data_IF_312722251639
#
_entry.id   IF_312722251639
#
_cell.length_a   1.000
_cell.length_b   1.000
_cell.length_c   1.000
_cell.angle_alpha   90.00
_cell.angle_beta   90.00
_cell.angle_gamma   90.00
#
_symmetry.space_group_name_H-M   'P 1'
#
loop_
_entity.id
_entity.type
_entity.pdbx_description
1 polymer ?
#
# COMPACT_ATOMS: atom_id res chain seq x y z
N UNK A 1 -11.40 8.81 11.31
CA UNK A 1 -10.65 7.91 9.46
C UNK A 1 -9.55 7.25 10.55
N UNK A 2 -9.20 5.87 9.62
CA UNK A 2 -7.57 5.12 10.37
C UNK A 2 -7.41 4.74 8.83
N UNK A 3 -6.02 5.26 8.82
CA UNK A 3 -5.54 4.88 7.50
C UNK A 3 -4.06 3.12 7.56
N UNK A 4 -3.63 3.21 6.57
CA UNK A 4 -2.85 2.17 6.43
C UNK A 4 -2.10 1.92 4.67
N UNK A 5 -1.01 2.04 4.34
CA UNK A 5 0.04 1.72 3.07
C UNK A 5 0.45 0.74 2.94
N UNK A 6 0.72 -0.03 1.73
CA UNK A 6 1.61 -0.87 1.29
C UNK A 6 1.57 -0.70 0.03
N UNK A 7 3.28 -0.85 0.01
CA UNK A 7 3.91 -1.31 -1.47
C UNK A 7 4.38 -2.54 -1.70
N UNK A 8 3.64 -3.80 -2.68
CA UNK A 8 3.69 -5.34 -2.33
C UNK A 8 4.24 -5.25 -3.74
N UNK A 9 5.92 -5.91 -3.80
CA UNK A 9 6.39 -6.68 -4.88
C UNK A 9 6.50 -8.26 -5.21
N UNK A 10 5.87 -8.20 -5.97
CA UNK A 10 5.72 -9.73 -6.08
C UNK A 10 7.42 -10.12 -6.94
N UNK A 11 7.85 -11.26 -6.93
CA UNK A 11 8.86 -11.19 -7.48
C UNK A 11 9.96 -12.68 -6.42
N UNK A 12 11.19 -12.89 -6.83
CA UNK A 12 12.34 -14.08 -6.55
C UNK A 12 13.12 -13.19 -5.62
N UNK A 13 12.69 -13.18 -4.85
CA UNK A 13 13.75 -12.51 -3.88
C UNK A 13 14.41 -13.35 -2.90
N UNK A 14 15.96 -13.20 -2.88
CA UNK A 14 17.17 -13.66 -2.23
C UNK A 14 17.35 -13.17 -1.15
N UNK A 15 16.34 -13.52 0.07
CA UNK A 15 16.52 -12.78 0.96
C UNK A 15 17.78 -12.38 2.13
N UNK A 16 18.98 -13.68 1.51
CA UNK A 16 20.07 -13.53 2.10
C UNK A 16 20.57 -11.85 2.12
N UNK A 17 20.47 -11.66 1.29
CA UNK A 17 20.81 -10.06 0.74
C UNK A 17 20.86 -9.31 2.30
N UNK A 18 19.20 -9.07 2.75
CA UNK A 18 19.04 -8.33 3.25
C UNK A 18 19.31 -8.62 5.00
N UNK A 19 20.46 -8.27 4.78
CA UNK A 19 21.43 -8.63 6.35
C UNK A 19 21.11 -6.83 7.09
N UNK A 20 20.83 -6.40 8.49
CA UNK A 20 20.37 -5.62 9.25
C UNK A 20 21.65 -4.42 8.33
N UNK A 21 22.99 -4.59 8.21
CA UNK A 21 23.62 -3.13 7.82
C UNK A 21 23.50 -3.11 6.47
N UNK A 22 23.12 -3.99 5.58
CA UNK A 22 22.56 -3.98 4.21
C UNK A 22 21.49 -2.96 4.08
N UNK A 23 20.64 -3.33 4.59
CA UNK A 23 18.89 -2.60 4.55
C UNK A 23 19.26 -1.23 5.52
N UNK A 24 19.56 -0.59 6.51
CA UNK A 24 20.24 0.11 7.11
C UNK A 24 21.06 1.20 6.09
N UNK A 25 22.15 0.56 5.27
CA UNK A 25 22.98 1.80 4.59
C UNK A 25 22.68 1.65 3.11
N UNK A 26 21.75 0.89 2.69
CA UNK A 26 21.62 0.74 1.04
C UNK A 26 19.92 0.93 1.12
N UNK A 27 19.15 0.72 1.20
CA UNK A 27 17.62 0.67 1.24
C UNK A 27 17.10 1.95 2.37
N UNK A 28 17.41 1.77 3.43
CA UNK A 28 16.95 3.30 4.38
C UNK A 28 17.74 4.37 3.87
N UNK A 29 19.10 4.35 3.68
CA UNK A 29 20.02 4.84 3.83
C UNK A 29 19.90 6.31 5.45
N UNK A 30 20.10 5.22 6.31
CA UNK A 30 20.64 5.83 7.64
C UNK A 30 21.60 6.40 8.04
N UNK A 31 21.08 7.65 8.57
CA UNK A 31 22.51 8.39 8.85
C UNK A 31 23.49 7.46 10.18
N UNK A 32 24.59 7.94 10.61
CA UNK A 32 25.39 7.34 11.94
C UNK A 32 25.01 7.88 12.84
N UNK A 33 24.88 7.14 13.91
CA UNK A 33 23.35 6.61 15.02
C UNK A 33 22.22 6.68 15.60
N UNK A 34 22.01 6.92 14.11
CA UNK A 34 20.46 6.46 13.91
C UNK A 34 20.30 5.23 13.95
N UNK A 35 19.24 4.28 14.78
CA UNK A 35 18.40 3.09 15.09
C UNK A 35 17.43 2.44 14.28
N UNK A 36 17.50 1.41 13.80
CA UNK A 36 16.43 0.09 13.03
C UNK A 36 15.93 -0.65 14.24
N UNK A 37 14.68 -0.66 14.50
CA UNK A 37 13.83 -2.52 15.14
C UNK A 37 14.03 -3.07 13.89
N UNK A 38 14.71 -4.40 14.43
CA UNK A 38 14.21 -5.61 13.74
C UNK A 38 13.27 -6.74 14.57
N UNK A 39 12.74 -7.51 14.30
CA UNK A 39 11.94 -8.35 14.63
C UNK A 39 11.51 -9.21 13.97
N UNK A 40 10.95 -10.73 14.44
CA UNK A 40 10.86 -11.72 13.88
C UNK A 40 9.09 -11.62 13.76
N UNK A 41 8.21 -11.82 12.48
CA UNK A 41 7.02 -12.28 12.99
C UNK A 41 7.03 -13.56 13.23
N UNK A 42 6.54 -14.11 14.22
CA UNK A 42 6.30 -15.13 14.79
C UNK A 42 5.01 -16.11 14.18
N UNK A 43 4.39 -15.45 13.53
CA UNK A 43 3.31 -16.36 12.60
C UNK A 43 3.61 -16.68 11.36
N UNK A 44 4.52 -16.58 10.54
CA UNK A 44 5.86 -16.69 9.68
C UNK A 44 6.83 -16.84 9.60
N UNK A 45 7.78 -16.99 10.39
CA UNK A 45 9.07 -17.03 10.90
C UNK A 45 10.00 -15.92 9.68
N UNK A 46 9.37 -14.63 9.46
CA UNK A 46 10.40 -14.17 8.81
C UNK A 46 10.29 -12.29 9.69
N UNK A 47 11.70 -12.72 8.93
CA UNK A 47 12.70 -11.10 9.11
C UNK A 47 11.82 -9.97 9.03
N UNK A 48 11.40 -8.83 9.70
CA UNK A 48 11.26 -7.32 9.60
C UNK A 48 11.72 -6.22 9.97
N UNK A 49 11.98 -5.12 9.12
CA UNK A 49 12.70 -4.04 9.50
C UNK A 49 11.79 -3.54 9.52
N UNK A 50 12.10 -2.39 11.08
CA UNK A 50 11.50 -1.02 11.33
C UNK A 50 12.40 0.02 11.72
N UNK A 51 11.66 1.17 10.28
CA UNK A 51 12.43 2.42 10.73
C UNK A 51 11.75 3.67 10.47
N UNK A 52 11.41 4.82 11.30
CA UNK A 52 10.64 5.70 11.17
C UNK A 52 9.07 5.31 10.99
N UNK A 53 8.18 4.52 11.40
CA UNK A 53 6.90 4.25 11.32
C UNK A 53 6.96 2.88 9.94
N UNK A 54 7.80 2.75 8.89
CA UNK A 54 8.20 2.32 7.58
C UNK A 54 8.29 0.63 8.21
N UNK A 55 7.81 -0.32 7.72
CA UNK A 55 8.25 -1.76 7.78
C UNK A 55 8.64 -2.12 6.36
N UNK A 56 9.63 -2.70 6.19
CA UNK A 56 10.49 -4.04 5.30
C UNK A 56 10.44 -5.07 5.84
N UNK A 57 8.85 -6.00 5.47
CA UNK A 57 9.09 -7.24 5.09
C UNK A 57 9.59 -7.87 3.84
N UNK A 58 9.76 -9.42 4.29
CA UNK A 58 10.66 -10.44 3.47
C UNK A 58 10.06 -11.20 3.51
N UNK A 59 9.98 -11.94 2.17
CA UNK A 59 9.43 -13.57 2.10
C UNK A 59 10.18 -13.80 0.48
N UNK A 60 10.21 -15.32 0.16
CA UNK A 60 10.79 -15.64 -1.17
C UNK A 60 10.37 -15.28 -2.33
N UNK A 61 8.84 -14.83 -2.31
CA UNK A 61 7.87 -14.75 -3.41
C UNK A 61 7.61 -13.05 -3.04
N UNK A 62 7.78 -12.68 -2.05
CA UNK A 62 7.01 -11.02 -2.11
C UNK A 62 8.22 -10.23 -1.01
N UNK A 63 8.21 -9.10 -1.03
CA UNK A 63 9.06 -7.86 -0.43
C UNK A 63 7.34 -6.93 -0.29
N UNK A 64 7.33 -6.69 0.64
CA UNK A 64 6.41 -5.47 1.33
C UNK A 64 7.13 -4.25 2.14
N UNK A 65 6.43 -2.85 1.47
CA UNK A 65 6.88 -1.71 2.74
C UNK A 65 5.40 -1.45 2.99
N UNK A 66 5.78 -1.40 4.30
CA UNK A 66 3.66 -1.19 5.27
C UNK A 66 4.20 0.13 5.99
N UNK A 67 3.03 0.76 6.05
CA UNK A 67 2.85 1.92 7.31
C UNK A 67 1.53 1.94 7.43
N UNK A 68 1.31 2.03 9.30
CA UNK A 68 0.14 2.47 9.74
C UNK A 68 -0.58 3.80 9.43
N UNK A 69 0.40 4.81 8.88
CA UNK A 69 0.41 6.11 9.29
C UNK A 69 0.55 6.40 7.36
N UNK A 70 -0.42 7.06 6.57
CA UNK A 70 -0.34 7.54 5.41
C UNK A 70 -0.10 9.24 5.49
N UNK A 71 1.04 9.34 6.11
CA UNK A 71 1.69 10.61 5.89
C UNK A 71 1.73 11.07 4.87
N UNK A 72 2.08 11.99 4.03
CA UNK A 72 2.60 12.46 2.84
C UNK A 72 4.65 12.19 3.18
N UNK A 73 4.93 12.02 4.03
CA UNK A 73 6.39 12.05 4.33
C UNK A 73 6.23 10.50 3.98
N UNK A 74 5.64 9.59 4.78
CA UNK A 74 5.59 8.03 4.93
C UNK A 74 5.16 7.22 3.39
N UNK A 75 4.37 8.18 2.48
CA UNK A 75 4.16 7.67 1.39
C UNK A 75 4.94 8.03 0.77
N UNK A 76 6.13 9.02 0.51
CA UNK A 76 7.15 9.24 -0.61
C UNK A 76 8.07 8.78 0.21
N UNK A 77 8.71 7.81 1.75
CA UNK A 77 9.49 7.85 1.93
C UNK A 77 9.35 5.95 1.10
N UNK A 78 8.25 5.11 1.47
CA UNK A 78 7.83 4.13 0.39
C UNK A 78 8.47 3.77 -0.20
N UNK A 79 7.57 5.26 -1.07
CA UNK A 79 8.07 5.15 -2.79
C UNK A 79 9.96 5.28 -2.99
N UNK A 80 10.33 6.39 -2.12
CA UNK A 80 11.84 6.30 -2.39
C UNK A 80 12.50 5.03 -1.93
N UNK A 81 11.98 4.44 -1.00
CA UNK A 81 12.81 3.24 -1.01
C UNK A 81 12.60 1.77 -1.82
N UNK A 82 11.23 1.75 -2.58
CA UNK A 82 11.26 1.33 -3.46
C UNK A 82 11.93 1.53 -4.52
N UNK A 83 12.47 2.64 -5.27
CA UNK A 83 13.40 2.73 -5.83
C UNK A 83 14.17 2.43 -5.73
N UNK A 84 14.90 2.65 -4.87
CA UNK A 84 16.12 2.55 -4.09
C UNK A 84 16.18 0.91 -4.65
N UNK A 85 15.80 0.19 -4.22
CA UNK A 85 15.33 -1.42 -4.13
C UNK A 85 15.86 -1.90 -5.86
N UNK A 86 14.87 -1.08 -6.83
CA UNK A 86 14.98 -1.53 -7.77
C UNK A 86 15.80 -1.32 -8.82
N UNK A 87 16.77 -0.03 -7.99
CA UNK A 87 18.31 0.44 -8.66
C UNK A 87 19.31 -0.51 -8.17
N UNK A 88 19.00 -0.94 -7.09
CA UNK A 88 20.02 -2.02 -6.43
C UNK A 88 20.04 -3.03 -7.05
N UNK A 89 18.73 -3.91 -7.17
CA UNK A 89 18.71 -4.86 -7.49
C UNK A 89 17.94 -5.21 -8.80
N UNK A 90 18.68 -4.36 -10.24
CA UNK A 90 17.99 -4.68 -11.19
C UNK A 90 17.60 -6.19 -11.53
N UNK A 91 18.29 -7.12 -11.42
CA UNK A 91 18.03 -8.40 -11.92
C UNK A 91 16.95 -9.40 -11.39
N UNK A 92 16.46 -8.90 -10.47
CA UNK A 92 15.60 -9.44 -10.01
C UNK A 92 14.19 -9.67 -10.02
N UNK A 93 13.88 -10.73 -10.37
CA UNK A 93 13.01 -11.06 -11.38
C UNK A 93 11.66 -10.67 -10.42
N UNK A 94 11.30 -9.43 -10.81
CA UNK A 94 10.32 -8.81 -10.23
C UNK A 94 8.67 -8.83 -11.60
N UNK A 95 7.54 -9.73 -11.19
CA UNK A 95 6.49 -9.89 -11.78
C UNK A 95 5.26 -9.17 -11.73
N UNK A 96 5.40 -8.24 -10.24
CA UNK A 96 4.41 -7.26 -10.29
C UNK A 96 4.41 -6.41 -8.93
N UNK A 97 4.09 -5.30 -9.41
CA UNK A 97 3.76 -4.50 -8.09
C UNK A 97 2.63 -3.67 -7.88
N UNK A 98 2.36 -4.06 -6.61
CA UNK A 98 1.21 -3.38 -5.68
C UNK A 98 1.05 -2.13 -5.10
N UNK A 99 0.48 -1.10 -5.14
CA UNK A 99 0.35 -0.40 -4.47
C UNK A 99 -0.86 -0.37 -3.49
N UNK A 100 -1.03 -0.10 -2.55
CA UNK A 100 -2.32 -0.35 -1.35
C UNK A 100 -2.28 1.10 -0.87
N UNK A 101 -3.85 1.40 -0.80
CA UNK A 101 -4.16 2.46 0.74
C UNK A 101 -5.46 1.53 1.27
N UNK A 102 -5.29 1.15 2.32
CA UNK A 102 -6.48 0.68 2.88
C UNK A 102 -6.93 2.59 4.42
N UNK A 103 -8.67 2.37 4.08
CA UNK A 103 -9.22 3.23 4.77
C UNK A 103 -10.67 2.63 5.42
N UNK A 104 -10.52 3.01 7.14
CA UNK A 104 -11.22 2.91 7.60
C UNK A 104 -12.42 3.51 8.47
N UNK A 105 -13.75 3.75 7.61
CA UNK A 105 -14.14 4.55 7.81
C UNK A 105 -15.69 4.40 9.29
N UNK A 106 -15.55 5.12 9.91
CA UNK A 106 -17.34 4.79 11.05
C UNK A 106 -18.32 4.42 9.60
N UNK A 107 -19.45 4.24 9.77
CA UNK A 107 -20.20 4.07 9.33
C UNK A 107 -21.25 5.56 8.82
N UNK A 108 -21.38 6.43 9.92
CA UNK A 108 -21.62 7.56 9.87
C UNK A 108 -20.82 8.58 8.37
N UNK A 109 -19.41 7.70 8.59
CA UNK A 109 -18.22 8.90 7.76
C UNK A 109 -18.72 8.20 6.22
N UNK A 110 -18.95 6.93 6.50
CA UNK A 110 -19.37 6.23 5.06
C UNK A 110 -20.76 6.63 4.62
N UNK A 111 -21.57 6.87 4.98
CA UNK A 111 -22.69 7.58 4.59
C UNK A 111 -22.64 8.65 4.11
N UNK A 112 -21.89 9.86 4.56
CA UNK A 112 -21.87 10.96 4.08
C UNK A 112 -21.20 10.67 2.82
N UNK A 113 -20.57 9.65 2.11
CA UNK A 113 -19.61 9.67 0.34
C UNK A 113 -20.76 9.49 -0.75
N UNK A 114 -20.24 10.02 -1.70
CA UNK A 114 -20.93 9.54 -3.06
C UNK A 114 -20.91 8.35 -3.46
N UNK A 115 -20.03 7.39 -3.02
CA UNK A 115 -20.16 6.13 -3.22
C UNK A 115 -21.06 5.31 -2.63
N UNK A 116 -21.33 5.62 -1.47
CA UNK A 116 -22.33 5.09 -0.56
C UNK A 116 -24.07 5.07 -1.42
N UNK A 117 -23.94 7.04 -1.65
CA UNK A 117 -25.52 6.87 -2.38
C UNK A 117 -25.25 6.54 -3.68
N UNK A 118 -24.30 5.98 -4.26
CA UNK A 118 -24.52 5.48 -6.01
C UNK A 118 -24.87 3.93 -5.57
N UNK A 119 -24.38 3.08 -4.34
CA UNK A 119 -24.59 1.75 -4.47
C UNK A 119 -26.48 1.75 -4.02
N UNK A 120 -26.39 2.76 -2.87
CA UNK A 120 -28.34 2.94 -3.06
C UNK A 120 -29.12 2.99 -4.15
N UNK A 121 -28.35 4.14 -5.06
CA UNK A 121 -29.43 4.16 -6.14
C UNK A 121 -29.37 3.21 -7.13
N UNK A 122 -28.20 2.54 -7.10
CA UNK A 122 -27.83 1.33 -8.02
C UNK A 122 -28.66 0.38 -7.53
N UNK A 123 -29.05 0.11 -6.13
CA UNK A 123 -29.86 -0.88 -5.54
C UNK A 123 -28.47 -2.26 -5.25
N UNK A 124 -27.42 -2.23 -5.08
CA UNK A 124 -26.26 -2.65 -5.29
C UNK A 124 -26.52 -3.46 -4.18
N UNK A 125 -26.65 -4.48 -3.77
CA UNK A 125 -26.36 -5.54 -2.32
C UNK A 125 -25.11 -5.61 -1.73
N UNK A 126 -24.96 -4.68 -1.17
CA UNK A 126 -23.53 -4.83 -0.49
C UNK A 126 -23.64 -5.10 0.91
N UNK A 127 -24.92 -5.12 1.61
CA UNK A 127 -25.31 -5.50 2.66
C UNK A 127 -25.41 -7.22 2.79
N UNK A 128 -25.88 -7.99 1.57
CA UNK A 128 -25.45 -9.45 1.60
C UNK A 128 -24.69 -10.09 0.94
N UNK A 129 -23.72 -9.43 0.60
CA UNK A 129 -22.63 -10.22 0.26
C UNK A 129 -20.92 -9.45 0.93
N UNK A 130 -21.63 -8.11 2.27
CA UNK A 130 -20.56 -7.82 2.53
C UNK A 130 -19.47 -7.19 2.04
N UNK A 131 -19.19 -7.07 0.44
CA UNK A 131 -17.95 -6.49 -0.07
C UNK A 131 -18.56 -6.37 -1.45
N UNK A 132 -18.12 -4.43 -1.95
CA UNK A 132 -18.32 -4.78 -3.10
C UNK A 132 -17.49 -4.38 -4.14
N UNK A 133 -16.96 -4.75 -5.24
CA UNK A 133 -15.27 -4.07 -5.92
C UNK A 133 -15.85 -3.51 -6.93
N UNK A 134 -14.96 -2.51 -7.41
CA UNK A 134 -14.88 -1.57 -8.75
C UNK A 134 -13.33 -1.87 -9.57
N UNK A 135 -13.71 -2.09 -9.95
CA UNK A 135 -12.14 -2.25 -10.94
C UNK A 135 -12.10 -1.50 -12.48
N UNK A 136 -11.12 -1.41 -12.73
CA UNK A 136 -11.06 -0.97 -14.19
C UNK A 136 -9.21 -0.95 -14.47
N UNK A 137 -8.42 -1.12 -15.69
CA UNK A 137 -7.69 -1.24 -16.31
C UNK A 137 -6.98 0.83 -16.78
N UNK A 138 -6.35 1.03 -16.49
CA UNK A 138 -6.12 2.40 -17.13
C UNK A 138 -4.57 2.38 -16.39
N UNK A 139 -3.74 3.59 -17.14
CA UNK A 139 -2.49 3.80 -17.54
C UNK A 139 -1.39 2.91 -17.55
N UNK A 140 -1.57 1.37 -17.31
CA UNK A 140 -0.83 0.11 -17.28
C UNK A 140 -1.21 -0.38 -15.56
N UNK A 141 -1.93 0.24 -15.52
CA UNK A 141 -2.11 -0.72 -14.07
C UNK A 141 -3.54 -1.05 -13.72
N UNK A 142 -4.01 -2.36 -13.27
CA UNK A 142 -5.02 -2.65 -12.48
C UNK A 142 -5.43 -2.10 -11.52
N UNK A 143 -6.29 -1.31 -11.54
CA UNK A 143 -7.10 -0.47 -10.63
C UNK A 143 -8.06 -0.95 -9.86
N UNK A 144 -8.00 -1.70 -8.90
CA UNK A 144 -9.35 -1.85 -7.21
C UNK A 144 -9.74 -0.89 -6.69
N UNK A 145 -10.75 -0.92 -6.23
CA UNK A 145 -11.68 -0.30 -5.13
C UNK A 145 -12.31 -1.30 -4.41
N UNK A 146 -12.25 -1.75 -3.16
CA UNK A 146 -13.05 -3.40 -2.75
C UNK A 146 -13.83 -2.14 -1.26
N UNK A 147 -14.99 -2.36 -1.09
CA UNK A 147 -15.68 -1.60 -0.17
C UNK A 147 -16.33 -2.97 0.42
N UNK A 148 -15.90 -3.02 2.17
CA UNK A 148 -16.04 -4.17 2.94
C UNK A 148 -17.43 -3.41 3.92
N UNK A 149 -18.60 -4.23 3.97
CA UNK A 149 -19.23 -3.59 5.30
C UNK A 149 -18.76 -4.42 6.74
N UNK A 150 -18.20 -4.18 7.71
CA UNK A 150 -17.83 -4.97 8.56
C UNK A 150 -19.30 -4.20 9.92
N UNK A 151 -19.51 -5.26 11.22
CA UNK A 151 -20.18 -5.03 12.20
C UNK A 151 -20.14 -3.44 12.75
N UNK A 152 -18.74 -2.83 12.86
CA UNK A 152 -18.42 -1.73 13.41
C UNK A 152 -17.93 -0.65 12.84
N UNK A 153 -17.57 -1.18 11.21
CA UNK A 153 -16.73 0.18 10.47
C UNK A 153 -16.67 -0.85 8.98
N UNK A 154 -16.71 0.32 8.10
CA UNK A 154 -16.40 0.48 6.78
C UNK A 154 -14.90 -0.08 6.37
N UNK A 155 -14.90 -0.87 5.34
CA UNK A 155 -12.79 -1.21 4.95
C UNK A 155 -13.05 -0.48 3.98
N UNK A 156 -12.56 0.43 2.60
CA UNK A 156 -12.27 0.96 2.10
C UNK A 156 -10.41 0.17 1.29
N UNK A 157 -10.58 -0.49 0.42
CA UNK A 157 -9.52 -0.74 -0.28
C UNK A 157 -9.02 -0.27 -1.63
N UNK A 158 -8.18 0.35 -2.06
CA UNK A 158 -7.50 0.75 -2.99
C UNK A 158 -6.23 0.01 -3.20
N UNK A 159 -6.35 -0.45 -4.76
CA UNK A 159 -5.02 -1.01 -5.01
C UNK A 159 -4.77 -0.88 -6.62
N UNK A 160 -3.67 -0.23 -6.75
CA UNK A 160 -3.10 -0.08 -8.03
C UNK A 160 -1.90 -1.05 -8.31
N UNK A 161 -2.35 -2.57 -9.11
CA UNK A 161 -1.42 -3.38 -9.63
C UNK A 161 -0.70 -3.16 -10.90
N UNK A 162 0.47 -2.92 -10.92
CA UNK A 162 1.39 -3.10 -12.43
C UNK A 162 2.22 -4.72 -12.37
N UNK A 163 1.19 -5.35 -13.20
CA UNK A 163 2.04 -6.58 -13.87
C UNK A 163 3.23 -6.22 -14.61
N UNK A 164 3.70 -4.88 -14.97
CA UNK A 164 4.91 -4.68 -15.50
C UNK A 164 5.48 -3.69 -14.95
N UNK A 165 6.50 -4.16 -13.94
CA UNK A 165 7.11 -3.05 -12.77
C UNK A 165 8.02 -1.74 -13.79
N UNK A 166 8.06 -1.87 -15.27
CA UNK A 166 8.59 -1.00 -15.85
C UNK A 166 7.70 0.53 -16.34
N UNK A 167 6.14 -0.15 -15.61
CA UNK A 167 5.56 0.52 -16.28
C UNK A 167 5.00 1.40 -14.98
N UNK A 168 5.12 1.07 -13.77
CA UNK A 168 5.13 2.12 -12.12
C UNK A 168 5.74 3.22 -12.31
N UNK A 169 4.80 4.75 -12.29
CA UNK A 169 5.48 5.82 -12.14
C UNK A 169 6.65 6.28 -11.23
N UNK A 170 6.84 7.37 -11.87
CA UNK A 170 7.94 7.40 -10.51
C UNK A 170 7.88 8.16 -9.68
N UNK A 171 8.86 8.23 -8.48
CA UNK A 171 8.53 8.26 -7.40
C UNK A 171 7.67 9.67 -6.98
N UNK A 172 6.77 9.32 -5.56
CA UNK A 172 6.34 10.46 -5.22
C UNK A 172 5.01 11.09 -6.20
N UNK A 173 4.58 10.39 -6.93
CA UNK A 173 3.37 10.25 -7.95
C UNK A 173 2.52 8.87 -7.81
N UNK A 174 2.59 7.78 -7.56
CA UNK A 174 1.57 6.72 -7.38
C UNK A 174 0.82 6.57 -6.21
N UNK A 175 1.53 7.34 -5.01
CA UNK A 175 0.60 7.28 -4.16
C UNK A 175 -0.32 8.56 -4.23
N UNK A 176 -0.37 9.51 -4.74
CA UNK A 176 -0.77 11.04 -4.74
C UNK A 176 -1.89 10.66 -6.05
N UNK A 177 -1.98 9.71 -6.83
CA UNK A 177 -2.44 9.24 -7.99
C UNK A 177 -3.58 8.78 -7.10
N UNK A 178 -3.14 7.95 -6.46
CA UNK A 178 -4.51 7.01 -5.87
C UNK A 178 -5.14 7.97 -4.86
N UNK A 179 -4.60 8.52 -4.23
CA UNK A 179 -5.17 9.60 -3.21
C UNK A 179 -6.63 10.24 -3.98
N UNK A 180 -5.76 10.89 -5.22
CA UNK A 180 -6.35 11.77 -5.62
C UNK A 180 -7.93 11.14 -6.35
N UNK A 181 -7.68 9.72 -6.79
CA UNK A 181 -8.77 8.56 -7.63
C UNK A 181 -9.63 8.10 -6.32
N UNK A 182 -8.94 8.00 -5.43
CA UNK A 182 -9.88 7.74 -3.76
C UNK A 182 -10.47 8.82 -3.20
N UNK A 183 -10.23 10.14 -3.72
CA UNK A 183 -11.50 11.64 -3.21
C UNK A 183 -12.11 11.69 -4.40
N UNK A 184 -12.11 11.55 -5.49
CA UNK A 184 -13.18 11.33 -6.76
C UNK A 184 -13.86 9.90 -6.34
N UNK A 185 -13.77 9.10 -6.22
CA UNK A 185 -14.56 7.85 -5.92
C UNK A 185 -15.14 7.94 -4.63
N UNK A 186 -15.15 8.69 -3.33
CA UNK A 186 -15.97 8.33 -2.19
C UNK A 186 -16.19 9.93 -2.26
N UNK A 187 -16.11 11.06 -3.19
CA UNK A 187 -16.96 11.88 -3.38
C UNK A 187 -16.85 13.13 -2.57
N UNK A 188 -15.70 13.32 -1.65
CA UNK A 188 -15.05 14.11 -0.75
C UNK A 188 -14.08 14.71 -0.34
N UNK A 189 -13.51 15.67 -0.12
CA UNK A 189 -12.13 16.25 0.33
C UNK A 189 -11.86 15.45 1.50
N UNK A 190 -10.71 14.49 1.62
CA UNK A 190 -9.94 13.83 2.91
C UNK A 190 -8.68 14.59 2.23
N UNK A 191 -7.72 14.68 3.79
CA UNK A 191 -6.09 14.24 3.90
C UNK A 191 -5.80 12.74 4.14
N UNK A 192 -5.07 12.03 3.72
CA UNK A 192 -4.77 10.78 4.25
C UNK A 192 -3.86 11.48 5.73
N UNK A 193 -3.44 12.44 5.51
CA UNK A 193 -2.45 13.24 6.23
C UNK A 193 -3.48 13.81 7.75
#
# INVERSE_FOLDING_TARGET
MNTAASIVCLGSWNTRIFTPSWVSEKVFSMSEGESMEIGLNEQQLNLFYKWKGIILLMLDNRLEFRSDNCSHESLSMMELFYQRLSELLPYTPVIGVGFNINLTLTHEEYAGTSICGLIERRNLDIYSNNSQTFSAEKDGAFRSFVIQMNADNVEIRANFHYSDPKKVPTVGTTFSIIEKELKHFLGYEFSLC
#
